data_IF_331308733343
#
_entry.id   IF_331308733343
#
_cell.length_a   1.000
_cell.length_b   1.000
_cell.length_c   1.000
_cell.angle_alpha   90.00
_cell.angle_beta   90.00
_cell.angle_gamma   90.00
#
_symmetry.space_group_name_H-M   'P 1'
#
loop_
_entity.id
_entity.type
_entity.pdbx_description
1 polymer ?
#
# COMPACT_ATOMS: atom_id res chain seq x y z
N UNK A 1 18.90 -11.67 4.83
CA UNK A 1 17.41 -11.39 5.35
C UNK A 1 16.58 -10.46 4.34
N UNK A 2 15.58 -10.85 3.71
CA UNK A 2 14.52 -10.06 3.08
C UNK A 2 13.65 -9.01 4.31
N UNK A 3 13.72 -7.76 4.26
CA UNK A 3 13.08 -6.78 4.50
C UNK A 3 10.99 -6.76 4.56
N UNK A 4 10.67 -6.87 5.03
CA UNK A 4 9.12 -6.94 4.75
C UNK A 4 8.71 -5.63 4.79
N UNK A 5 7.82 -5.27 3.43
CA UNK A 5 6.93 -3.98 2.78
C UNK A 5 5.32 -4.02 3.29
N UNK A 6 5.26 -3.85 3.92
CA UNK A 6 3.33 -4.21 4.00
C UNK A 6 3.07 -3.13 3.30
N UNK A 7 2.18 -3.82 2.28
CA UNK A 7 1.45 -2.54 1.36
C UNK A 7 -0.29 -3.02 1.47
N UNK A 8 -0.66 -1.80 1.97
CA UNK A 8 -2.03 -2.21 1.73
C UNK A 8 -3.16 -1.68 0.64
N UNK A 9 -3.91 -2.11 0.08
CA UNK A 9 -4.72 -1.66 -1.03
C UNK A 9 -6.25 -2.68 -1.32
N UNK A 10 -6.53 -1.68 -1.95
CA UNK A 10 -8.20 -1.99 -1.99
C UNK A 10 -7.87 -3.77 -3.16
N UNK A 11 -9.25 -4.38 -3.02
CA UNK A 11 -9.75 -5.81 -4.08
C UNK A 11 -10.16 -5.20 -5.03
N UNK A 12 -10.04 -3.72 -5.25
CA UNK A 12 -10.66 -3.68 -7.01
C UNK A 12 -9.80 -3.80 -7.79
N UNK A 13 -10.28 -3.81 -9.08
CA UNK A 13 -9.73 -5.03 -10.27
C UNK A 13 -8.22 -3.73 -10.95
N UNK A 14 -8.54 -2.24 -10.69
CA UNK A 14 -6.98 -1.93 -11.19
C UNK A 14 -6.54 -2.15 -9.77
N UNK A 15 -6.37 -1.84 -8.57
CA UNK A 15 -5.35 -2.05 -7.99
C UNK A 15 -4.76 -3.89 -7.48
N UNK A 16 -5.67 -4.56 -7.80
CA UNK A 16 -5.23 -5.60 -8.30
C UNK A 16 -4.02 -5.95 -9.25
N UNK A 17 -4.55 -5.26 -10.61
CA UNK A 17 -3.52 -5.04 -11.97
C UNK A 17 -2.35 -4.39 -11.12
N UNK A 18 -2.61 -3.22 -10.76
CA UNK A 18 -1.35 -2.67 -10.52
C UNK A 18 -0.15 -3.35 -9.59
N UNK A 19 -0.65 -4.58 -8.66
CA UNK A 19 -0.20 -4.83 -7.41
C UNK A 19 0.13 -6.17 -8.01
N UNK A 20 -0.28 -6.29 -9.43
CA UNK A 20 -0.40 -8.25 -9.92
C UNK A 20 1.19 -8.68 -9.87
N UNK A 21 2.32 -8.04 -10.27
CA UNK A 21 3.71 -8.39 -10.70
C UNK A 21 4.10 -8.51 -9.15
N UNK A 22 3.84 -7.73 -8.39
CA UNK A 22 4.60 -7.69 -6.90
C UNK A 22 3.74 -8.51 -5.99
N UNK A 23 2.04 -9.29 -5.84
CA UNK A 23 2.00 -10.13 -5.83
C UNK A 23 2.60 -11.48 -5.69
N UNK A 24 2.43 -12.18 -7.09
CA UNK A 24 2.58 -13.35 -7.99
C UNK A 24 4.21 -13.22 -8.00
N UNK A 25 5.17 -12.41 -7.41
CA UNK A 25 6.89 -12.84 -7.25
C UNK A 25 7.16 -12.53 -8.70
N UNK A 26 6.44 -11.79 -9.83
CA UNK A 26 7.14 -12.01 -11.09
C UNK A 26 8.12 -10.88 -11.92
N UNK A 27 8.27 -9.74 -10.80
CA UNK A 27 9.87 -9.05 -10.75
C UNK A 27 10.35 -9.15 -9.66
N UNK A 28 11.77 -8.97 -10.15
CA UNK A 28 12.83 -8.67 -9.05
C UNK A 28 12.41 -7.67 -7.61
N UNK A 29 12.43 -8.02 -6.37
CA UNK A 29 12.52 -6.53 -5.69
C UNK A 29 13.92 -6.90 -4.52
N UNK A 30 14.38 -7.58 -5.48
CA UNK A 30 16.08 -7.65 -4.28
C UNK A 30 16.17 -8.01 -3.09
N UNK A 31 16.01 -7.03 -1.84
CA UNK A 31 16.05 -7.56 -0.25
C UNK A 31 14.88 -7.11 0.08
N UNK A 32 13.81 -6.53 -0.41
CA UNK A 32 12.39 -6.35 -0.22
C UNK A 32 11.69 -7.83 -0.42
N UNK A 33 10.52 -7.99 0.71
CA UNK A 33 9.82 -8.78 0.69
C UNK A 33 8.52 -8.27 0.63
N UNK A 34 7.30 -8.36 -0.26
CA UNK A 34 5.90 -7.05 -0.08
C UNK A 34 4.80 -8.26 0.68
N UNK A 35 4.34 -7.34 1.52
CA UNK A 35 3.39 -8.37 2.19
C UNK A 35 1.86 -7.38 2.07
N UNK A 36 0.99 -8.11 1.32
CA UNK A 36 -0.17 -7.61 0.97
C UNK A 36 -1.01 -7.29 2.28
N UNK A 37 -2.25 -6.30 1.98
CA UNK A 37 -3.24 -6.06 3.01
C UNK A 37 -4.30 -5.97 1.48
N UNK A 38 -5.52 -6.56 1.88
CA UNK A 38 -6.83 -6.06 1.04
C UNK A 38 -7.77 -5.40 1.96
N UNK A 39 -7.98 -4.17 2.06
CA UNK A 39 -9.02 -3.89 2.63
C UNK A 39 -10.05 -2.60 1.87
N UNK A 40 -11.35 -2.16 2.08
CA UNK A 40 -11.62 -0.91 1.44
C UNK A 40 -11.29 0.05 1.85
N UNK A 41 -10.97 1.04 0.64
CA UNK A 41 -10.62 2.33 1.22
C UNK A 41 -11.03 3.30 2.22
N UNK A 42 -12.11 3.42 2.81
CA UNK A 42 -12.48 3.65 3.87
C UNK A 42 -11.90 3.51 5.37
N UNK A 43 -11.42 2.07 5.34
CA UNK A 43 -10.76 1.27 6.69
C UNK A 43 -9.12 1.36 5.96
N UNK A 44 -8.70 1.74 4.97
CA UNK A 44 -7.54 2.01 4.64
C UNK A 44 -7.19 3.48 5.09
N UNK A 45 -8.27 4.65 4.99
CA UNK A 45 -8.21 5.98 5.34
C UNK A 45 -7.95 5.99 6.35
N UNK A 46 -8.46 5.79 7.53
CA UNK A 46 -8.50 5.30 8.66
C UNK A 46 -7.38 5.01 9.60
N UNK A 47 -6.39 3.93 8.87
CA UNK A 47 -5.32 2.82 9.24
C UNK A 47 -4.13 3.99 8.83
N UNK A 48 -4.33 4.57 7.67
CA UNK A 48 -3.50 5.32 7.39
C UNK A 48 -3.30 6.19 8.25
N UNK A 49 -3.96 6.93 8.98
CA UNK A 49 -4.28 8.45 9.86
C UNK A 49 -3.36 7.99 11.09
N UNK A 50 -2.90 6.80 11.07
CA UNK A 50 -2.32 6.27 12.59
C UNK A 50 -0.85 5.69 11.91
N UNK A 51 -0.38 5.62 10.71
CA UNK A 51 0.72 5.14 9.79
C UNK A 51 0.71 3.62 10.08
N UNK A 52 -0.42 3.05 10.24
CA UNK A 52 -0.40 1.10 10.51
C UNK A 52 0.55 0.65 9.36
N UNK A 53 0.72 1.20 7.94
CA UNK A 53 1.00 0.31 7.16
C UNK A 53 2.37 1.04 5.98
N UNK A 54 3.46 0.41 6.05
CA UNK A 54 4.41 1.30 5.37
C UNK A 54 4.21 1.51 3.57
N UNK A 55 3.23 1.50 2.83
CA UNK A 55 2.29 2.01 1.94
C UNK A 55 0.98 1.72 1.95
N UNK A 56 -0.16 2.61 1.74
CA UNK A 56 -1.42 2.27 1.54
C UNK A 56 -2.22 3.15 0.46
N UNK A 57 -2.62 2.07 -0.01
CA UNK A 57 -3.63 3.54 -0.83
C UNK A 57 -4.53 3.88 0.12
N UNK A 58 -4.93 5.15 -0.51
CA UNK A 58 -6.05 6.38 0.63
C UNK A 58 -6.66 7.08 -1.07
N UNK A 59 -7.97 7.82 -0.71
CA UNK A 59 -7.72 8.88 -1.26
C UNK A 59 -7.30 10.02 -1.08
N UNK A 60 -7.48 10.88 -2.23
CA UNK A 60 -6.12 12.14 -2.36
C UNK A 60 -6.81 13.02 -1.44
N UNK A 61 -8.26 13.00 -1.61
CA UNK A 61 -8.64 13.95 0.06
C UNK A 61 -8.30 13.61 1.14
N UNK A 62 -7.58 12.16 1.51
CA UNK A 62 -7.51 11.96 2.69
C UNK A 62 -6.40 12.36 2.71
N UNK A 63 -5.17 12.06 1.80
CA UNK A 63 -3.72 12.73 1.91
C UNK A 63 -3.23 14.25 2.55
N UNK A 64 -4.27 14.95 2.30
CA UNK A 64 -3.93 16.07 2.65
C UNK A 64 -4.25 16.20 4.40
N UNK A 65 -4.78 15.57 5.32
CA UNK A 65 -4.99 15.38 6.45
C UNK A 65 -3.19 14.35 6.95
N UNK A 66 -2.89 13.84 5.88
CA UNK A 66 -1.15 12.78 6.19
C UNK A 66 -0.17 12.90 5.59
N UNK A 67 -0.08 13.80 5.17
CA UNK A 67 1.13 14.33 4.17
C UNK A 67 1.91 14.53 5.25
N UNK A 68 2.12 14.79 6.26
CA UNK A 68 3.40 14.50 7.20
C UNK A 68 3.95 13.11 7.65
N UNK A 69 3.07 12.17 7.21
CA UNK A 69 3.77 10.87 7.68
C UNK A 69 3.53 10.36 6.39
N UNK A 70 3.22 10.32 5.33
CA UNK A 70 3.21 9.67 4.15
C UNK A 70 3.98 10.82 2.79
N UNK A 71 5.12 10.41 2.25
CA UNK A 71 5.38 10.44 0.40
C UNK A 71 4.18 9.68 -0.56
N UNK A 72 4.18 10.73 -0.89
CA UNK A 72 2.78 9.86 -2.69
C UNK A 72 4.21 9.68 -3.13
N UNK A 73 3.35 8.45 -4.05
CA UNK A 73 4.23 7.77 -4.54
C UNK A 73 3.56 8.11 -6.32
N UNK A 74 4.67 7.88 -7.37
CA UNK A 74 4.44 8.63 -8.66
C UNK A 74 5.30 7.29 -9.62
#
# INVERSE_FOLDING_TARGET
>A
MKKDIHVAHSPDSDDAFMFYALATRKIDTGDLNYVHTLSDIETLNKKAMIGEYDVSAISFHAYAYMADKYALLS
#
